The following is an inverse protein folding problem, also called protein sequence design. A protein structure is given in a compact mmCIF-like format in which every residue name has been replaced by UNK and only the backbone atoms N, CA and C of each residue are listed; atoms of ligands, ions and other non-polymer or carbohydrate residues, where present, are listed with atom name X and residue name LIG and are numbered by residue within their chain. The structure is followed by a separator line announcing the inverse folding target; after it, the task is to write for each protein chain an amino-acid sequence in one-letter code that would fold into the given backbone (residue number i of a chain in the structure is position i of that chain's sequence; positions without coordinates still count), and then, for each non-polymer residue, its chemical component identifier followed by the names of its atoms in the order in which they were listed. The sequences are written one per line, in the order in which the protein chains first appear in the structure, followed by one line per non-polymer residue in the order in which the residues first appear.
data_IF_644826730599
#
_entry.id   IF_644826730599
#
_cell.length_a   1.000
_cell.length_b   1.000
_cell.length_c   1.000
_cell.angle_alpha   90.00
_cell.angle_beta   90.00
_cell.angle_gamma   90.00
#
_symmetry.space_group_name_H-M   'P 1'
#
loop_
_entity.id
_entity.type
_entity.pdbx_description
1 polymer ?
#
# COMPACT_ATOMS: atom_id res chain seq x y z
N UNK A 1 -3.55 12.79 -14.18
CA UNK A 1 -3.81 13.71 -13.26
C UNK A 1 -3.20 13.35 -11.65
N UNK A 2 -2.68 11.66 -11.20
CA UNK A 2 -1.89 11.28 -10.28
C UNK A 2 -0.71 12.11 -10.03
N UNK A 3 -0.23 11.30 -10.73
CA UNK A 3 1.41 11.49 -10.93
C UNK A 3 2.01 12.84 -10.30
N UNK A 4 1.17 13.43 -10.73
CA UNK A 4 1.49 15.31 -9.59
C UNK A 4 1.65 15.51 -8.34
N UNK A 5 0.85 14.74 -7.37
CA UNK A 5 0.39 14.40 -5.49
C UNK A 5 1.86 14.20 -5.51
N UNK A 6 2.07 12.91 -6.24
CA UNK A 6 3.10 11.52 -5.70
C UNK A 6 4.28 12.14 -5.94
N UNK A 7 4.64 13.06 -6.46
CA UNK A 7 6.03 13.49 -7.25
C UNK A 7 6.32 14.91 -6.42
N UNK A 8 5.40 15.64 -5.85
CA UNK A 8 5.77 16.57 -5.03
C UNK A 8 5.51 16.00 -3.82
N UNK A 9 4.65 15.05 -3.24
CA UNK A 9 5.17 14.41 -2.00
C UNK A 9 6.63 13.47 -1.73
N UNK A 10 7.28 12.98 -2.65
CA UNK A 10 8.22 12.68 -3.14
C UNK A 10 9.58 13.46 -3.10
N UNK A 11 9.21 14.56 -3.44
CA UNK A 11 10.33 16.10 -3.59
C UNK A 11 10.20 16.89 -2.03
N UNK A 12 8.95 16.72 -1.04
CA UNK A 12 9.40 16.85 -0.19
C UNK A 12 10.07 16.37 1.11
N UNK A 13 9.54 14.71 0.74
CA UNK A 13 10.04 13.77 1.42
C UNK A 13 11.17 13.76 1.44
N UNK A 14 11.72 14.04 0.73
CA UNK A 14 13.76 14.20 0.55
C UNK A 14 14.37 15.11 1.13
N UNK A 15 13.40 16.37 1.26
CA UNK A 15 13.89 17.87 2.41
C UNK A 15 13.63 17.76 3.59
N UNK A 16 12.86 16.80 4.41
CA UNK A 16 12.42 17.10 5.67
C UNK A 16 12.93 15.48 6.37
N UNK A 17 14.02 15.21 6.41
CA UNK A 17 14.18 14.00 7.70
C UNK A 17 14.35 14.04 9.14
N UNK A 18 13.65 15.14 9.09
CA UNK A 18 13.17 15.59 11.07
C UNK A 18 12.26 15.99 11.15
N UNK A 19 11.14 15.08 11.47
CA UNK A 19 10.15 15.46 12.68
C UNK A 19 9.67 14.40 13.28
N UNK A 20 10.79 14.26 14.08
CA UNK A 20 10.30 13.60 15.67
C UNK A 20 8.94 13.73 15.79
N UNK A 21 7.85 12.63 15.74
CA UNK A 21 6.21 12.75 16.41
C UNK A 21 5.33 12.33 15.35
N UNK A 22 5.81 10.86 15.40
CA UNK A 22 4.69 9.75 14.81
C UNK A 22 3.11 10.22 15.75
N UNK A 23 2.14 11.06 15.63
CA UNK A 23 1.30 11.17 16.55
C UNK A 23 0.86 9.15 16.61
N UNK A 24 0.86 9.07 17.89
CA UNK A 24 0.65 7.78 18.45
C UNK A 24 -0.78 6.57 17.70
N UNK A 25 -1.89 6.89 16.93
CA UNK A 25 -2.90 6.60 16.39
C UNK A 25 -1.67 6.07 14.65
N UNK A 26 -1.04 6.97 14.57
CA UNK A 26 -0.05 6.78 12.63
C UNK A 26 0.56 5.34 12.68
N UNK A 27 1.12 4.91 14.35
CA UNK A 27 2.48 3.85 14.65
C UNK A 27 1.63 2.73 14.44
N UNK A 28 0.22 3.00 14.95
CA UNK A 28 -0.78 1.63 15.16
C UNK A 28 -1.05 1.25 13.66
N UNK A 29 -1.71 2.41 12.78
CA UNK A 29 -2.18 1.80 11.78
C UNK A 29 -1.51 1.61 10.93
N UNK A 30 -0.14 1.65 11.06
CA UNK A 30 1.30 1.84 9.97
C UNK A 30 1.51 0.45 10.33
N UNK A 31 2.00 -0.27 11.48
CA UNK A 31 1.89 -1.68 11.96
C UNK A 31 0.77 -2.60 11.91
N UNK A 32 -0.48 -2.14 11.71
CA UNK A 32 -1.04 -3.52 11.17
C UNK A 32 -1.81 -3.07 9.88
N UNK A 33 -1.15 -2.14 8.91
CA UNK A 33 -1.10 -1.87 7.96
C UNK A 33 0.03 -3.14 7.36
N UNK A 34 1.12 -3.08 7.62
CA UNK A 34 2.09 -4.17 7.39
C UNK A 34 1.82 -5.75 7.93
N UNK A 35 0.88 -5.73 9.03
CA UNK A 35 0.84 -7.11 9.57
C UNK A 35 -0.12 -7.79 8.81
N UNK A 36 -1.27 -7.01 8.01
CA UNK A 36 -1.93 -7.13 6.93
C UNK A 36 -1.13 -7.72 5.55
N UNK A 37 -0.48 -7.28 5.35
CA UNK A 37 0.05 -7.46 4.05
C UNK A 37 0.94 -9.05 4.26
N UNK A 38 1.74 -9.34 5.92
CA UNK A 38 2.24 -10.24 5.58
C UNK A 38 1.03 -11.49 5.80
N UNK A 39 -0.32 -11.40 6.42
CA UNK A 39 -1.27 -11.77 6.11
C UNK A 39 -1.92 -12.34 4.54
N UNK A 40 -1.37 -11.82 3.70
CA UNK A 40 -1.97 -11.61 2.21
C UNK A 40 -3.41 -11.26 2.30
N UNK A 41 -3.67 -10.36 3.29
CA UNK A 41 -4.79 -8.96 3.02
C UNK A 41 -4.71 -8.08 2.57
N UNK A 42 -4.41 -7.68 1.23
CA UNK A 42 -3.81 -6.39 0.85
C UNK A 42 -4.70 -5.32 0.32
N UNK A 43 -6.11 -5.67 0.65
CA UNK A 43 -7.11 -5.01 0.79
C UNK A 43 -7.58 -4.23 1.85
N UNK A 44 -7.73 -4.76 3.01
CA UNK A 44 -7.21 -4.25 4.54
C UNK A 44 -5.98 -3.34 4.59
N UNK A 45 -5.10 -3.72 4.25
CA UNK A 45 -3.47 -3.27 4.51
C UNK A 45 -3.83 -1.82 3.91
N UNK A 46 -3.81 -1.87 2.48
CA UNK A 46 -4.36 -0.71 1.51
C UNK A 46 -5.33 0.65 2.83
N UNK A 47 -6.16 -0.26 2.98
CA UNK A 47 -7.42 0.93 4.34
C UNK A 47 -6.27 1.55 4.86
N UNK A 48 -5.40 0.53 6.02
CA UNK A 48 -4.85 1.13 7.27
C UNK A 48 -3.64 2.40 6.86
N UNK A 49 -3.22 1.94 5.22
CA UNK A 49 -2.10 2.87 5.38
C UNK A 49 -2.64 4.31 4.65
N UNK A 50 -4.23 3.93 3.81
CA UNK A 50 -4.73 5.04 3.05
C UNK A 50 -5.12 5.83 4.66
N UNK A 51 -6.16 5.51 5.39
CA UNK A 51 -5.78 6.18 6.88
C UNK A 51 -4.69 7.11 6.90
N UNK A 52 -3.75 5.96 7.37
CA UNK A 52 -2.17 7.04 7.68
C UNK A 52 -2.13 8.30 6.58
N UNK A 53 -2.44 7.92 5.33
CA UNK A 53 -1.75 9.65 4.48
C UNK A 53 -3.22 10.07 4.94
N UNK A 54 -4.32 10.12 5.31
CA UNK A 54 -5.81 10.95 5.37
C UNK A 54 -5.59 11.89 6.60
N UNK A 55 -4.26 11.66 7.41
CA UNK A 55 -4.10 12.56 8.82
C UNK A 55 -2.97 13.09 8.73
N UNK A 56 -1.82 12.23 7.97
CA UNK A 56 -0.34 12.69 7.81
C UNK A 56 -0.22 12.45 6.16
N UNK A 57 -0.28 13.25 5.15
CA UNK A 57 -0.26 13.10 3.73
C UNK A 57 0.94 13.23 3.04
N UNK A 58 2.32 13.34 4.34
CA UNK A 58 3.52 13.48 4.18
C UNK A 58 4.28 12.25 5.07
N UNK A 59 3.63 11.15 5.14
CA UNK A 59 3.93 9.90 6.20
C UNK A 59 4.50 9.04 4.64
N UNK A 60 5.76 8.75 4.33
CA UNK A 60 6.48 8.00 3.90
C UNK A 60 6.32 6.49 3.48
N UNK A 61 6.10 6.06 4.89
CA UNK A 61 5.86 4.75 5.25
C UNK A 61 4.27 4.35 5.12
N UNK A 62 3.74 5.03 5.04
CA UNK A 62 2.24 4.71 4.50
C UNK A 62 2.24 4.74 3.01
N UNK A 63 2.71 5.30 1.95
CA UNK A 63 3.26 5.31 0.81
C UNK A 63 4.18 4.07 0.18
N UNK A 64 4.89 3.78 1.36
CA UNK A 64 5.65 2.52 0.72
C UNK A 64 4.41 0.95 1.03
N UNK A 65 4.08 1.23 2.10
CA UNK A 65 3.10 0.20 2.34
C UNK A 65 1.99 -0.10 1.12
N UNK A 66 1.36 1.12 0.85
CA UNK A 66 0.63 1.46 -0.46
C UNK A 66 0.95 0.73 -1.60
N UNK A 67 2.26 1.04 -1.94
CA UNK A 67 2.66 0.76 -3.24
C UNK A 67 3.31 -1.16 -2.50
N UNK A 68 3.89 -1.55 -1.73
CA UNK A 68 3.14 -2.85 -1.60
C UNK A 68 2.04 -3.62 -1.72
N UNK A 69 1.11 -3.06 -0.97
CA UNK A 69 0.05 -3.67 -0.84
C UNK A 69 -0.39 -4.08 -2.78
N UNK A 70 -0.33 -2.72 -3.45
CA UNK A 70 -0.72 -2.55 -4.74
C UNK A 70 0.30 -3.35 -5.17
N UNK A 71 0.94 -3.76 -5.61
CA UNK A 71 2.08 -4.63 -6.09
C UNK A 71 1.55 -6.50 -5.62
N UNK A 72 1.18 -6.89 -4.46
CA UNK A 72 0.80 -7.57 -4.13
C UNK A 72 -0.64 -8.26 -4.49
N UNK A 73 -1.23 -6.89 -4.75
CA UNK A 73 -2.98 -7.48 -5.58
C UNK A 73 -2.84 -7.64 -6.87
N UNK A 74 -1.86 -7.04 -7.65
CA UNK A 74 -1.36 -7.13 -9.03
C UNK A 74 -0.98 -8.44 -9.35
N UNK A 75 -0.05 -9.08 -8.40
CA UNK A 75 0.54 -10.42 -8.32
C UNK A 75 -0.68 -11.40 -8.00
N UNK A 76 -1.41 -11.14 -7.31
CA UNK A 76 -2.76 -12.04 -6.80
C UNK A 76 -3.74 -12.16 -7.85
N UNK A 77 -3.98 -11.16 -8.52
CA UNK A 77 -4.97 -11.01 -9.99
C UNK A 77 -4.28 -11.75 -10.81
N UNK A 78 -3.28 -11.74 -11.22
CA UNK A 78 -2.53 -12.42 -12.34
C UNK A 78 -2.37 -13.74 -12.39
N UNK A 79 -2.04 -14.33 -10.82
CA UNK A 79 -2.40 -16.20 -10.52
C UNK A 79 -3.50 -16.55 -10.76
N UNK A 80 -4.79 -15.54 -10.01
CA UNK A 80 -6.20 -16.14 -10.37
C UNK A 80 -6.45 -16.14 -11.64
N UNK A 81 -5.96 -15.21 -12.92
CA UNK A 81 -6.00 -15.40 -14.02
C UNK A 81 -5.76 -16.99 -14.96
N UNK A 82 -4.82 -16.82 -14.66
CA UNK A 82 -4.06 -18.02 -14.86
C UNK A 82 -4.70 -19.31 -14.98
N UNK A 83 -5.38 -19.76 -13.52
CA UNK A 83 -6.15 -20.74 -12.85
C UNK A 83 -7.34 -20.38 -13.71
N UNK A 84 -7.83 -19.35 -14.09
CA UNK A 84 -9.28 -19.29 -15.04
C UNK A 84 -8.91 -20.03 -16.29
N UNK A 85 -7.47 -19.56 -16.73
CA UNK A 85 -7.53 -20.16 -18.25
C UNK A 85 -6.98 -21.49 -18.44
N UNK A 86 -6.26 -22.15 -16.88
CA UNK A 86 -6.00 -23.56 -16.77
C UNK A 86 -7.42 -24.40 -17.02
N UNK A 87 -8.42 -24.22 -15.79
CA UNK A 87 -9.36 -24.49 -16.05
C UNK A 87 -10.26 -24.25 -17.17
N UNK A 88 -10.37 -23.62 -17.99
CA UNK A 88 -10.87 -23.68 -19.10
C UNK A 88 -10.22 -24.46 -20.29
N UNK A 89 -9.23 -24.42 -19.91
CA UNK A 89 -8.07 -25.32 -20.90
C UNK A 89 -8.80 -27.31 -20.82
N UNK A 90 -8.78 -27.00 -19.90
CA UNK A 90 -8.81 -28.68 -19.03
C UNK A 90 -10.09 -28.68 -19.17
N UNK A 91 -11.21 -28.14 -20.26
CA UNK A 91 -13.10 -28.39 -20.18
C UNK A 91 -13.26 -28.61 -21.69
N UNK A 92 -12.29 -28.38 -22.62
CA UNK A 92 -12.39 -28.54 -23.86
C UNK A 92 -11.77 -30.03 -24.56
#
# INVERSE_FOLDING_TARGET
MFAGRAEVAFRKLTSRHDSTGLADGQTELLFLGWEALGQNHQEEALDKFNRCISVDPDNLSAYIGILEGLHALKKFQNVKRCFEAIELDSTL
#
